data_IF_887538106741
#
_entry.id   IF_887538106741
#
_cell.length_a   1.000
_cell.length_b   1.000
_cell.length_c   1.000
_cell.angle_alpha   90.00
_cell.angle_beta   90.00
_cell.angle_gamma   90.00
#
_symmetry.space_group_name_H-M   'P 1'
#
loop_
_entity.id
_entity.type
_entity.pdbx_description
1 polymer ?
#
# COMPACT_ATOMS: atom_id res chain seq x y z
N UNK A 1 -5.61 3.05 -1.37
CA UNK A 1 -4.77 3.92 -1.89
C UNK A 1 -5.06 4.75 -3.18
N UNK A 2 -6.32 4.48 -3.02
CA UNK A 2 -6.74 4.88 -4.42
C UNK A 2 -6.83 6.81 -4.08
N UNK A 3 -7.21 7.47 -2.75
CA UNK A 3 -7.36 9.33 -3.42
C UNK A 3 -5.61 9.31 -3.49
N UNK A 4 -4.58 8.86 -2.48
CA UNK A 4 -3.18 9.19 -2.72
C UNK A 4 -2.66 9.41 -4.17
N UNK A 5 -3.02 8.45 -5.39
CA UNK A 5 -2.90 8.10 -6.25
C UNK A 5 -3.71 8.95 -6.69
N UNK A 6 -4.96 9.22 -7.22
CA UNK A 6 -5.97 10.33 -7.34
C UNK A 6 -5.35 11.58 -7.61
N UNK A 7 -4.97 12.06 -6.33
CA UNK A 7 -4.42 13.45 -6.37
C UNK A 7 -3.30 13.69 -6.95
N UNK A 8 -1.55 13.02 -6.79
CA UNK A 8 -0.83 13.04 -7.58
C UNK A 8 -0.89 12.65 -9.25
N UNK A 9 -1.96 12.30 -9.71
CA UNK A 9 -2.11 12.75 -11.19
C UNK A 9 -2.92 13.50 -11.59
N UNK A 10 -3.80 14.00 -10.49
CA UNK A 10 -4.64 15.47 -10.66
C UNK A 10 -3.59 16.65 -10.87
N UNK A 11 -2.45 16.59 -9.76
CA UNK A 11 -1.43 17.68 -9.73
C UNK A 11 -0.18 17.58 -11.32
N UNK A 12 -0.13 16.00 -11.52
CA UNK A 12 0.50 16.24 -12.57
C UNK A 12 -0.03 16.44 -14.03
N UNK A 13 -1.44 16.43 -13.97
CA UNK A 13 -2.55 16.80 -14.74
C UNK A 13 -2.37 18.47 -14.95
N UNK A 14 -2.55 19.31 -13.62
CA UNK A 14 -2.57 20.56 -13.17
C UNK A 14 -1.13 21.10 -14.04
N UNK A 15 -0.34 20.45 -13.51
CA UNK A 15 1.36 20.85 -14.15
C UNK A 15 1.09 21.23 -16.17
N UNK A 16 0.46 20.17 -16.79
CA UNK A 16 0.47 19.84 -17.76
C UNK A 16 -0.12 20.92 -18.47
N UNK A 17 -1.36 21.11 -17.80
CA UNK A 17 -2.32 22.38 -18.53
C UNK A 17 -1.78 23.41 -18.39
N UNK A 18 -0.93 24.36 -16.96
CA UNK A 18 -0.18 24.89 -16.72
C UNK A 18 1.35 25.21 -17.71
N UNK A 19 1.56 24.01 -18.33
CA UNK A 19 2.75 23.76 -18.96
C UNK A 19 2.04 24.82 -20.31
N UNK A 20 0.95 24.00 -20.86
CA UNK A 20 0.62 23.88 -22.04
C UNK A 20 0.06 25.71 -22.67
N UNK A 21 -0.07 26.50 -21.53
CA UNK A 21 -0.96 28.15 -21.66
C UNK A 21 0.26 28.60 -21.50
N UNK A 22 1.46 28.48 -20.96
CA UNK A 22 2.85 28.97 -21.25
C UNK A 22 3.57 29.58 -22.26
N UNK A 23 3.29 30.55 -22.98
CA UNK A 23 3.33 31.39 -24.09
C UNK A 23 4.96 31.45 -24.52
N UNK A 24 5.56 31.39 -23.42
CA UNK A 24 7.18 31.83 -23.27
C UNK A 24 7.70 30.80 -22.81
N UNK A 25 6.97 29.69 -22.99
CA UNK A 25 8.47 28.35 -22.69
C UNK A 25 8.93 28.05 -23.78
N UNK A 26 10.22 27.40 -23.84
CA UNK A 26 10.96 27.07 -24.76
C UNK A 26 11.67 25.82 -24.24
N UNK A 27 11.92 24.32 -24.57
CA UNK A 27 12.24 22.86 -24.65
C UNK A 27 13.47 23.15 -23.50
N UNK A 28 14.50 24.19 -24.31
CA UNK A 28 15.76 24.79 -23.36
C UNK A 28 15.34 25.36 -21.80
N UNK A 29 14.53 25.87 -21.67
CA UNK A 29 14.39 26.25 -20.14
C UNK A 29 14.07 25.23 -19.30
N UNK A 30 13.81 23.85 -19.74
CA UNK A 30 13.71 22.68 -18.70
C UNK A 30 14.80 22.12 -18.14
N UNK A 31 16.03 22.39 -19.09
CA UNK A 31 17.29 21.99 -18.59
C UNK A 31 18.08 23.27 -17.99
N UNK A 32 17.79 24.26 -17.92
CA UNK A 32 18.35 25.83 -16.98
C UNK A 32 18.08 25.16 -15.33
N UNK A 33 19.16 25.49 -14.22
CA UNK A 33 19.59 24.94 -13.11
C UNK A 33 18.53 24.66 -12.59
N UNK A 34 18.22 26.41 -12.72
CA UNK A 34 16.62 26.32 -11.54
C UNK A 34 15.66 25.53 -11.72
N UNK A 35 15.26 25.17 -13.40
CA UNK A 35 14.02 24.54 -13.45
C UNK A 35 13.94 23.14 -12.95
N UNK A 36 15.41 22.49 -13.47
CA UNK A 36 15.98 21.22 -13.48
C UNK A 36 15.73 20.75 -11.84
N UNK A 37 16.85 21.64 -11.43
CA UNK A 37 16.59 21.37 -9.37
C UNK A 37 15.20 21.50 -9.03
N UNK A 38 13.96 22.54 -9.69
CA UNK A 38 12.74 22.25 -9.18
C UNK A 38 11.68 20.90 -9.62
N UNK A 39 12.05 20.47 -11.27
CA UNK A 39 11.79 19.22 -11.66
C UNK A 39 12.60 17.86 -10.53
N UNK A 40 13.77 17.93 -10.40
CA UNK A 40 14.47 16.83 -9.56
C UNK A 40 13.65 16.65 -7.90
N UNK A 41 13.84 17.76 -7.45
CA UNK A 41 13.49 17.43 -6.16
C UNK A 41 11.95 17.70 -6.23
N UNK A 42 11.21 17.83 -6.72
CA UNK A 42 10.10 17.11 -7.19
C UNK A 42 9.74 15.94 -7.43
N UNK A 43 10.40 14.82 -8.41
CA UNK A 43 10.88 13.84 -8.54
C UNK A 43 11.12 13.11 -7.12
N UNK A 44 12.54 13.73 -6.96
CA UNK A 44 12.98 12.97 -5.70
C UNK A 44 12.14 13.05 -4.31
N UNK A 45 11.01 14.17 -3.91
CA UNK A 45 10.36 14.00 -2.76
C UNK A 45 9.09 13.02 -3.26
N UNK A 46 8.67 13.04 -4.54
CA UNK A 46 7.69 12.38 -4.62
C UNK A 46 8.05 11.00 -4.57
N UNK A 47 9.00 10.42 -4.84
CA UNK A 47 9.67 8.60 -5.13
C UNK A 47 9.60 8.41 -3.67
N UNK A 48 10.45 9.50 -2.50
CA UNK A 48 10.90 9.18 -1.00
C UNK A 48 9.53 8.87 -0.26
N UNK A 49 8.65 9.77 -0.58
CA UNK A 49 7.44 9.50 0.58
C UNK A 49 6.17 8.42 -0.39
N UNK A 50 6.60 8.78 -1.90
CA UNK A 50 5.58 7.92 -2.48
C UNK A 50 6.26 6.31 -2.42
N UNK A 51 7.79 5.80 -2.18
CA UNK A 51 8.36 4.54 -1.91
C UNK A 51 7.98 3.93 -0.46
N UNK A 52 8.01 4.94 0.63
CA UNK A 52 7.99 4.65 2.31
C UNK A 52 6.24 4.35 2.46
N UNK A 53 4.73 4.84 1.22
CA UNK A 53 4.03 4.47 1.48
C UNK A 53 3.64 3.69 1.09
N UNK A 54 4.63 3.06 -0.23
CA UNK A 54 4.41 1.96 -1.05
C UNK A 54 4.91 0.80 -0.06
N UNK A 55 5.78 0.90 0.58
CA UNK A 55 6.31 -0.54 1.26
C UNK A 55 5.40 -1.10 2.65
N UNK A 56 5.07 -0.04 3.15
CA UNK A 56 4.25 0.36 4.30
C UNK A 56 3.09 -0.57 3.75
N UNK A 57 2.31 -0.27 2.77
CA UNK A 57 0.92 -0.62 2.16
C UNK A 57 1.45 -2.15 1.69
N UNK A 58 2.53 -2.27 0.90
CA UNK A 58 2.65 -4.17 0.84
C UNK A 58 2.86 -4.84 1.99
N UNK A 59 3.46 -4.21 3.34
CA UNK A 59 4.06 -4.78 4.96
C UNK A 59 2.31 -5.04 5.35
N UNK A 60 1.66 -4.44 4.90
CA UNK A 60 -0.01 -4.83 5.87
C UNK A 60 -0.20 -5.46 5.17
N UNK A 61 -0.26 -5.98 3.73
CA UNK A 61 -0.84 -7.37 2.49
C UNK A 61 -0.52 -8.01 2.67
N UNK A 62 0.86 -8.00 3.73
CA UNK A 62 1.66 -9.47 3.45
C UNK A 62 1.07 -10.16 5.08
N UNK A 63 0.68 -8.87 6.04
CA UNK A 63 0.35 -9.38 7.55
C UNK A 63 -1.00 -9.39 7.17
N UNK A 64 -1.88 -9.14 6.66
CA UNK A 64 -3.16 -9.63 6.87
C UNK A 64 -3.47 -11.21 6.26
N UNK A 65 -2.48 -11.27 5.27
CA UNK A 65 -2.28 -12.81 4.44
C UNK A 65 -2.23 -13.48 5.65
N UNK A 66 -0.90 -13.54 6.25
CA UNK A 66 -0.48 -14.16 7.28
C UNK A 66 -1.63 -14.02 8.40
N UNK A 67 -2.28 -13.43 8.77
CA UNK A 67 -3.52 -13.28 10.07
C UNK A 67 -4.64 -14.35 9.54
N UNK A 68 -4.81 -14.21 7.90
CA UNK A 68 -6.13 -15.06 7.61
C UNK A 68 -5.50 -16.48 7.29
N UNK A 69 -3.98 -17.47 7.22
CA UNK A 69 -3.82 -18.27 7.71
C UNK A 69 -3.76 -18.26 8.81
N UNK A 70 -3.45 -17.83 10.01
CA UNK A 70 -3.11 -18.48 11.35
C UNK A 70 -4.70 -18.30 11.94
N UNK A 71 -5.58 -17.68 11.61
CA UNK A 71 -6.99 -17.81 11.96
C UNK A 71 -7.59 -19.06 11.69
N UNK A 72 -7.30 -19.48 10.19
CA UNK A 72 -7.73 -20.49 9.30
C UNK A 72 -7.12 -21.57 10.21
N UNK A 73 -5.68 -21.59 10.78
CA UNK A 73 -5.70 -23.10 11.51
C UNK A 73 -6.02 -23.36 12.84
N UNK A 74 -6.27 -21.83 13.62
CA UNK A 74 -6.38 -21.99 14.73
C UNK A 74 -8.06 -21.97 14.66
N UNK A 75 -8.78 -22.02 13.85
CA UNK A 75 -10.23 -22.60 13.62
C UNK A 75 -10.05 -24.17 13.80
N UNK A 76 -9.41 -24.91 12.76
CA UNK A 76 -9.22 -26.10 12.77
C UNK A 76 -8.47 -26.79 14.56
N UNK A 77 -7.77 -26.30 14.52
CA UNK A 77 -7.21 -26.68 16.23
C UNK A 77 -8.73 -26.79 16.90
N UNK A 78 -9.60 -25.65 16.90
CA UNK A 78 -10.51 -25.72 17.65
C UNK A 78 -11.78 -26.56 17.49
N UNK A 79 -11.75 -26.76 16.12
CA UNK A 79 -12.70 -27.71 16.03
C UNK A 79 -12.19 -29.72 16.01
N UNK A 80 -10.84 -29.59 16.12
CA UNK A 80 -10.32 -30.65 16.82
C UNK A 80 -10.29 -30.80 18.66
N UNK A 81 -9.61 -30.19 18.73
CA UNK A 81 -9.90 -29.92 20.46
C UNK A 81 -11.30 -30.25 21.48
N UNK A 82 -12.23 -29.33 20.35
CA UNK A 82 -13.84 -29.87 20.44
C UNK A 82 -14.47 -31.16 20.60
N UNK A 83 -13.63 -31.90 19.41
CA UNK A 83 -14.34 -33.19 19.18
C UNK A 83 -13.28 -34.10 20.07
N UNK A 84 -12.02 -34.04 20.59
CA UNK A 84 -11.44 -34.44 21.95
C UNK A 84 -12.02 -34.47 23.04
N UNK A 85 -12.44 -33.28 23.23
CA UNK A 85 -13.33 -33.15 23.94
C UNK A 85 -14.67 -33.81 24.20
N UNK A 86 -15.37 -33.93 23.45
CA UNK A 86 -16.88 -34.41 23.42
C UNK A 86 -16.30 -35.95 23.65
N UNK A 87 -15.50 -36.39 22.71
CA UNK A 87 -14.85 -37.97 23.05
C UNK A 87 -14.79 -38.18 24.31
N UNK A 88 -13.51 -37.63 25.05
CA UNK A 88 -13.34 -38.19 26.51
C UNK A 88 -14.17 -37.64 27.21
N UNK A 89 -15.84 -36.78 27.52
CA UNK A 89 -16.57 -36.81 27.90
C UNK A 89 -17.53 -37.82 28.01
N UNK A 90 -17.72 -37.81 26.53
CA UNK A 90 -18.22 -38.72 26.72
C UNK A 90 -17.92 -40.83 27.45
N UNK A 91 -16.63 -40.57 27.30
CA UNK A 91 -16.06 -41.94 27.94
C UNK A 91 -15.61 -42.11 29.35
N UNK A 92 -15.56 -40.59 29.98
CA UNK A 92 -15.34 -40.16 31.13
C UNK A 92 -16.72 -41.07 31.79
N UNK A 93 -18.20 -40.42 31.09
CA UNK A 93 -19.72 -40.86 32.03
C UNK A 93 -20.16 -42.16 31.87
N UNK A 94 -19.07 -42.60 30.83
CA UNK A 94 -19.43 -44.37 30.52
C UNK A 94 -18.87 -45.22 31.88
N UNK A 95 -17.89 -45.10 32.90
CA UNK A 95 -17.32 -45.20 33.97
C UNK A 95 -18.38 -44.85 35.20
#
# INVERSE_FOLDING_TARGET
>A
MKGLSLTGLLLLALAFVLFYFNDNFSVIKLFEPITLMGILAGIGIGLFIGGMIGYVSKGNAVKEAQLKREFKELQKQKAELEKQQAVENINNRSL
#
